data_IF_530779485290
#
_entry.id   IF_530779485290
#
_cell.length_a   1.000
_cell.length_b   1.000
_cell.length_c   1.000
_cell.angle_alpha   90.00
_cell.angle_beta   90.00
_cell.angle_gamma   90.00
#
_symmetry.space_group_name_H-M   'P 1'
#
loop_
_entity.id
_entity.type
_entity.pdbx_description
1 polymer ?
#
# COMPACT_ATOMS: atom_id res chain seq x y z
N UNK A 1 -12.40 -2.10 23.07
CA UNK A 1 -11.56 -3.03 23.37
C UNK A 1 -11.51 -4.30 23.14
N UNK A 2 -11.30 -5.20 22.09
CA UNK A 2 -11.40 -6.37 21.82
C UNK A 2 -10.75 -7.37 22.75
N UNK A 3 -11.08 -8.71 23.47
CA UNK A 3 -10.81 -9.44 24.21
C UNK A 3 -10.41 -10.40 23.80
N UNK A 4 -9.27 -11.41 24.36
CA UNK A 4 -8.84 -13.06 24.13
C UNK A 4 -10.31 -13.61 23.94
N UNK A 5 -10.05 -14.06 22.60
CA UNK A 5 -11.61 -15.62 22.93
C UNK A 5 -11.31 -16.70 23.81
N UNK A 6 -9.76 -16.74 24.01
CA UNK A 6 -9.94 -17.76 25.04
C UNK A 6 -10.43 -17.86 26.77
N UNK A 7 -11.12 -18.31 26.82
CA UNK A 7 -11.59 -18.76 28.29
C UNK A 7 -10.67 -18.39 29.63
N UNK A 8 -11.53 -17.43 29.94
CA UNK A 8 -10.23 -16.92 31.36
C UNK A 8 -9.39 -16.04 31.33
N UNK A 9 -9.14 -15.38 29.79
CA UNK A 9 -8.40 -14.46 29.66
C UNK A 9 -8.93 -13.14 29.54
N UNK A 10 -9.12 -11.99 29.97
CA UNK A 10 -9.54 -10.69 29.58
C UNK A 10 -8.25 -9.82 28.67
N UNK A 11 -7.49 -10.58 28.40
CA UNK A 11 -5.74 -9.27 27.90
C UNK A 11 -6.42 -8.84 26.71
N UNK A 12 -5.74 -7.97 25.73
CA UNK A 12 -6.33 -7.00 24.74
C UNK A 12 -5.96 -8.38 23.38
N UNK A 13 -6.95 -7.99 22.70
CA UNK A 13 -6.56 -8.94 21.17
C UNK A 13 -5.60 -8.51 20.69
N UNK A 14 -4.78 -9.08 19.73
CA UNK A 14 -3.66 -8.08 19.03
C UNK A 14 -3.57 -9.08 17.33
N UNK A 15 -3.96 -9.91 17.58
CA UNK A 15 -3.99 -10.64 16.58
C UNK A 15 -5.91 -11.66 16.07
N UNK A 16 -5.90 -12.24 15.16
CA UNK A 16 -7.12 -12.40 14.77
C UNK A 16 -6.75 -14.36 13.79
N UNK A 17 -7.43 -15.24 14.08
CA UNK A 17 -7.09 -16.55 14.43
C UNK A 17 -8.06 -16.79 13.11
N UNK A 18 -8.43 -17.63 11.94
CA UNK A 18 -9.50 -17.81 10.98
C UNK A 18 -8.82 -19.49 10.51
N UNK A 19 -9.64 -20.62 10.76
CA UNK A 19 -9.64 -22.11 10.69
C UNK A 19 -10.06 -22.05 9.22
N UNK A 20 -9.27 -22.92 8.30
CA UNK A 20 -9.68 -23.18 6.85
C UNK A 20 -9.96 -24.62 6.77
N UNK A 21 -10.41 -24.97 7.50
CA UNK A 21 -10.76 -26.44 7.40
C UNK A 21 -10.96 -27.37 6.10
N UNK A 22 -11.23 -27.08 5.32
CA UNK A 22 -11.19 -27.18 3.70
C UNK A 22 -9.84 -27.84 3.50
N UNK A 23 -8.73 -26.97 3.84
CA UNK A 23 -7.41 -26.86 3.47
C UNK A 23 -6.31 -27.72 4.52
N UNK A 24 -6.74 -27.77 5.69
CA UNK A 24 -6.37 -28.28 7.39
C UNK A 24 -5.61 -26.75 7.06
N UNK A 25 -5.75 -25.56 7.10
CA UNK A 25 -4.77 -24.44 7.41
C UNK A 25 -5.52 -23.76 8.78
N UNK A 26 -4.53 -23.22 9.30
CA UNK A 26 -4.93 -22.32 10.60
C UNK A 26 -3.89 -21.14 10.02
N UNK A 27 -4.64 -19.61 9.90
CA UNK A 27 -4.08 -18.38 9.04
C UNK A 27 -4.13 -17.31 10.40
N UNK A 28 -2.61 -17.25 11.33
CA UNK A 28 -3.18 -16.00 12.06
C UNK A 28 -2.51 -14.54 11.58
N UNK A 29 -3.33 -13.42 11.78
CA UNK A 29 -3.25 -12.23 11.11
C UNK A 29 -3.19 -11.39 12.29
N UNK A 30 -2.87 -10.28 11.71
CA UNK A 30 -3.00 -9.48 12.72
C UNK A 30 -4.32 -8.75 12.90
N UNK A 31 -5.08 -7.95 14.25
CA UNK A 31 -6.06 -7.72 14.62
C UNK A 31 -6.59 -7.24 13.52
N UNK A 32 -8.12 -8.07 13.09
CA UNK A 32 -8.78 -7.21 11.87
C UNK A 32 -9.58 -5.80 12.38
N UNK A 33 -10.25 -5.03 11.26
CA UNK A 33 -10.61 -4.02 11.75
C UNK A 33 -12.63 -4.30 12.86
N UNK A 34 -12.75 -5.51 11.82
CA UNK A 34 -14.35 -6.07 12.15
C UNK A 34 -14.01 -7.21 13.29
N UNK A 35 -14.90 -7.97 13.51
CA UNK A 35 -15.56 -9.06 14.15
C UNK A 35 -15.78 -10.09 13.41
N UNK A 36 -15.10 -10.77 12.69
CA UNK A 36 -15.83 -12.06 11.87
C UNK A 36 -16.07 -13.22 12.35
N UNK A 37 -17.81 -13.43 11.93
CA UNK A 37 -18.69 -14.87 12.77
C UNK A 37 -17.48 -15.82 12.85
N UNK A 38 -16.47 -16.26 11.75
CA UNK A 38 -15.81 -17.45 12.24
C UNK A 38 -14.19 -17.40 12.59
N UNK A 39 -14.10 -16.26 13.48
CA UNK A 39 -12.87 -15.97 13.38
C UNK A 39 -12.63 -15.67 15.59
N UNK A 40 -11.28 -16.11 15.66
CA UNK A 40 -11.23 -15.57 16.58
C UNK A 40 -9.78 -15.14 17.48
N UNK A 41 -10.10 -13.74 18.48
CA UNK A 41 -9.76 -12.92 18.53
C UNK A 41 -8.76 -13.52 19.76
N UNK A 42 -7.09 -13.27 19.71
CA UNK A 42 -6.19 -13.77 20.15
C UNK A 42 -5.08 -12.74 20.78
N UNK A 43 -4.86 -12.97 22.28
CA UNK A 43 -3.89 -12.12 22.63
C UNK A 43 -2.33 -12.05 22.41
N UNK A 44 -1.25 -11.62 22.58
CA UNK A 44 0.08 -11.73 22.16
C UNK A 44 0.61 -12.99 22.43
N UNK A 45 0.20 -13.26 23.72
CA UNK A 45 1.04 -14.44 24.49
C UNK A 45 0.26 -16.03 23.52
N UNK A 46 -1.17 -15.62 23.74
CA UNK A 46 -2.19 -16.88 22.63
C UNK A 46 -1.84 -16.90 21.86
N UNK A 47 -1.73 -16.11 20.83
CA UNK A 47 -1.18 -16.36 19.00
C UNK A 47 -0.03 -16.89 19.22
N UNK A 48 1.03 -16.67 20.10
CA UNK A 48 2.54 -17.20 20.34
C UNK A 48 2.35 -18.42 20.78
N UNK A 49 1.79 -18.94 21.53
CA UNK A 49 1.66 -19.92 21.92
C UNK A 49 0.45 -21.27 21.07
N UNK A 50 0.10 -20.75 20.39
CA UNK A 50 -0.79 -21.02 19.66
C UNK A 50 -0.48 -22.57 18.82
N UNK A 51 -1.11 -23.72 18.88
CA UNK A 51 -0.31 -24.63 18.27
C UNK A 51 -1.55 -25.30 17.25
N UNK A 52 -1.71 -25.56 16.27
CA UNK A 52 -2.64 -26.27 15.52
C UNK A 52 -2.97 -27.80 15.56
N UNK A 53 -3.75 -28.84 14.91
CA UNK A 53 -3.79 -29.95 15.24
C UNK A 53 -3.13 -30.56 14.24
N UNK A 54 -2.59 -31.79 14.42
CA UNK A 54 -2.15 -32.70 14.06
C UNK A 54 -2.15 -32.76 12.47
N UNK A 55 -1.06 -32.34 11.36
CA UNK A 55 -1.35 -32.21 10.10
C UNK A 55 -1.68 -31.06 9.38
N UNK A 56 -2.19 -30.01 10.49
CA UNK A 56 -2.76 -28.75 10.08
C UNK A 56 -1.48 -27.99 9.54
N UNK A 57 -1.48 -26.99 9.00
CA UNK A 57 -0.46 -26.10 8.41
C UNK A 57 -0.98 -24.41 9.63
N UNK A 58 0.17 -24.05 10.04
CA UNK A 58 -0.48 -22.56 10.50
C UNK A 58 0.64 -21.39 9.70
N UNK A 59 0.00 -20.59 8.97
CA UNK A 59 0.60 -19.51 8.14
C UNK A 59 0.42 -18.52 9.25
N UNK A 60 1.49 -18.08 9.60
CA UNK A 60 1.60 -16.76 10.42
C UNK A 60 1.57 -15.25 9.30
N UNK A 61 0.74 -14.58 9.34
CA UNK A 61 0.48 -13.48 8.51
C UNK A 61 1.84 -11.89 8.86
N UNK A 62 2.58 -11.44 8.66
CA UNK A 62 3.40 -10.29 8.68
C UNK A 62 2.79 -9.43 9.37
N UNK A 63 2.63 -8.44 10.73
CA UNK A 63 1.97 -7.51 11.24
C UNK A 63 1.35 -7.71 12.35
N UNK A 64 1.65 -9.01 13.31
CA UNK A 64 1.14 -9.24 14.52
C UNK A 64 1.97 -8.73 15.98
N UNK A 65 3.76 -8.70 15.00
CA UNK A 65 4.43 -8.90 16.65
C UNK A 65 5.00 -7.29 15.88
N UNK A 66 4.86 -6.89 14.77
CA UNK A 66 4.79 -5.20 14.46
C UNK A 66 4.34 -4.34 15.46
N UNK A 67 5.02 -3.51 15.85
CA UNK A 67 4.14 -2.15 16.17
C UNK A 67 3.90 -1.24 14.93
N UNK A 68 2.76 -1.11 15.13
CA UNK A 68 2.41 0.15 13.98
C UNK A 68 3.54 0.66 13.26
N UNK A 69 4.14 -0.22 12.43
CA UNK A 69 4.74 0.87 11.20
C UNK A 69 4.12 2.37 11.34
N UNK A 70 4.88 3.13 11.16
CA UNK A 70 5.04 4.83 10.85
C UNK A 70 3.61 5.18 10.05
N UNK A 71 2.46 5.58 11.34
CA UNK A 71 0.78 5.37 10.18
C UNK A 71 1.60 5.70 8.92
N UNK A 72 0.38 5.42 8.13
CA UNK A 72 0.54 5.53 6.45
C UNK A 72 0.64 6.96 6.01
N UNK A 73 -0.63 7.93 6.87
CA UNK A 73 0.04 9.35 6.63
C UNK A 73 1.14 10.24 6.93
N UNK A 74 2.21 9.30 7.58
CA UNK A 74 3.62 10.03 8.18
C UNK A 74 4.26 9.60 7.02
N UNK A 75 4.36 8.05 6.39
CA UNK A 75 4.85 7.85 5.19
C UNK A 75 4.49 8.39 4.07
N UNK A 76 3.53 8.82 4.05
CA UNK A 76 2.64 9.29 2.51
C UNK A 76 3.25 11.21 2.35
N UNK A 77 2.92 11.48 4.16
CA UNK A 77 3.91 12.91 4.05
C UNK A 77 5.23 12.82 3.77
N UNK A 78 6.22 11.67 4.22
CA UNK A 78 7.92 11.87 4.74
C UNK A 78 7.86 11.64 2.74
N UNK A 79 7.21 11.04 1.82
CA UNK A 79 7.45 10.69 0.81
C UNK A 79 6.83 12.14 -0.17
N UNK A 80 5.71 13.14 -0.04
CA UNK A 80 5.47 13.87 -0.14
C UNK A 80 6.56 14.90 -0.43
N UNK A 81 7.24 15.26 1.11
CA UNK A 81 8.28 15.98 1.57
C UNK A 81 9.63 15.34 0.57
N UNK A 82 10.15 14.42 0.20
CA UNK A 82 11.11 14.00 -0.46
C UNK A 82 10.83 14.13 -1.94
N UNK A 83 10.03 13.88 -2.41
CA UNK A 83 9.78 14.51 -4.06
C UNK A 83 9.54 15.89 -4.09
N UNK A 84 8.83 16.69 -3.20
CA UNK A 84 9.01 18.31 -3.19
C UNK A 84 10.85 18.71 -2.98
N UNK A 85 11.47 18.00 -2.14
CA UNK A 85 13.03 18.59 -2.01
C UNK A 85 13.93 18.05 -3.46
N UNK A 86 13.67 16.63 -4.47
CA UNK A 86 14.10 16.17 -5.50
C UNK A 86 13.26 17.75 -6.28
N UNK A 87 12.66 17.91 -6.47
CA UNK A 87 12.37 18.54 -7.53
C UNK A 87 12.74 20.10 -7.40
N UNK A 88 13.36 20.47 -6.20
CA UNK A 88 13.97 22.10 -6.22
C UNK A 88 15.16 22.01 -6.48
N UNK A 89 15.65 20.22 -6.64
CA UNK A 89 17.53 20.54 -6.73
C UNK A 89 17.64 20.68 -8.65
N UNK A 90 16.13 21.03 -9.01
CA UNK A 90 16.55 20.94 -10.59
C UNK A 90 16.21 22.53 -11.00
N UNK A 91 16.29 22.91 -10.06
CA UNK A 91 16.50 24.89 -10.15
C UNK A 91 17.58 25.59 -10.27
N UNK A 92 18.65 24.65 -9.90
CA UNK A 92 20.34 25.00 -10.12
C UNK A 92 21.14 24.27 -11.17
N UNK A 93 21.17 24.87 -11.91
CA UNK A 93 22.60 24.30 -12.91
C UNK A 93 22.61 23.30 -13.80
N UNK A 94 22.25 23.81 -15.34
CA UNK A 94 23.30 23.13 -16.00
C UNK A 94 22.42 22.94 -17.68
N UNK A 95 22.42 23.53 -18.95
CA UNK A 95 22.64 23.69 -20.04
C UNK A 95 21.28 22.88 -20.88
N UNK A 96 21.02 22.99 -22.41
CA UNK A 96 19.88 22.69 -22.93
C UNK A 96 19.98 21.37 -23.27
N UNK A 97 19.64 20.81 -22.75
CA UNK A 97 19.42 18.93 -22.67
C UNK A 97 18.03 18.77 -22.57
N UNK A 98 17.00 18.34 -23.24
CA UNK A 98 15.37 18.11 -23.00
C UNK A 98 14.93 17.16 -22.52
N UNK A 99 14.22 17.83 -21.80
CA UNK A 99 12.84 17.77 -21.14
C UNK A 99 11.85 18.57 -20.42
N UNK A 100 11.83 19.45 -21.32
CA UNK A 100 10.85 20.76 -20.89
C UNK A 100 9.58 19.68 -20.64
N UNK A 101 8.33 19.78 -19.67
CA UNK A 101 7.72 20.21 -19.63
C UNK A 101 6.79 20.77 -20.87
N UNK A 102 5.76 20.03 -21.88
CA UNK A 102 5.67 21.60 -23.17
C UNK A 102 4.32 22.91 -22.42
N UNK A 103 5.14 24.23 -22.92
CA UNK A 103 4.65 24.99 -22.49
C UNK A 103 3.15 25.05 -22.94
N UNK A 104 2.22 25.18 -21.64
CA UNK A 104 0.47 25.19 -22.01
C UNK A 104 0.21 25.22 -23.41
N UNK A 105 0.84 26.08 -24.43
CA UNK A 105 0.17 26.57 -25.59
C UNK A 105 1.27 25.57 -26.85
N UNK A 106 2.15 24.88 -26.08
CA UNK A 106 2.37 23.90 -27.62
C UNK A 106 1.67 22.60 -27.68
N UNK A 107 0.56 21.98 -27.24
CA UNK A 107 -0.25 21.07 -27.35
C UNK A 107 -1.70 21.51 -28.16
N UNK A 108 -1.83 21.10 -29.08
CA UNK A 108 -2.93 21.50 -30.25
C UNK A 108 -3.72 19.94 -30.43
N UNK A 109 -5.05 20.15 -29.82
CA UNK A 109 -5.80 18.45 -30.30
C UNK A 109 -6.17 19.02 -32.06
N UNK A 110 -5.91 17.88 -32.84
CA UNK A 110 -5.83 17.94 -34.23
C UNK A 110 -7.18 16.80 -34.66
N UNK A 111 -7.89 16.02 -34.06
CA UNK A 111 -8.86 15.48 -34.59
C UNK A 111 -9.52 15.25 -32.55
N UNK A 112 -10.67 15.32 -32.58
CA UNK A 112 -11.84 14.07 -31.95
C UNK A 112 -12.90 13.94 -32.05
N UNK A 113 -13.03 12.37 -31.44
CA UNK A 113 -14.57 11.74 -32.15
C UNK A 113 -14.93 10.71 -30.72
N UNK A 114 -16.32 11.79 -30.44
CA UNK A 114 -17.04 11.43 -28.77
C UNK A 114 -15.76 11.90 -27.81
N UNK A 115 -15.21 10.77 -26.81
CA UNK A 115 -14.89 11.42 -26.39
C UNK A 115 -12.93 11.24 -26.36
N UNK A 116 -12.23 10.55 -27.04
CA UNK A 116 -11.06 10.37 -27.71
C UNK A 116 -10.53 11.64 -28.39
N UNK A 117 -9.64 12.42 -28.29
CA UNK A 117 -8.77 13.34 -28.77
C UNK A 117 -7.33 13.21 -29.17
N UNK A 118 -7.27 13.43 -30.45
CA UNK A 118 -5.67 13.30 -30.83
C UNK A 118 -4.73 14.59 -30.79
N UNK A 119 -4.11 14.82 -29.91
CA UNK A 119 -3.05 16.11 -29.82
C UNK A 119 -1.71 15.51 -30.51
N UNK A 120 -1.02 16.86 -31.32
CA UNK A 120 0.21 17.13 -31.56
C UNK A 120 0.88 18.05 -30.82
N UNK A 121 2.26 18.30 -30.52
CA UNK A 121 2.91 18.87 -29.86
C UNK A 121 3.69 19.46 -31.14
N UNK A 122 3.55 20.78 -31.18
CA UNK A 122 4.34 21.54 -32.49
C UNK A 122 5.55 21.91 -32.00
N UNK A 123 6.36 21.61 -30.94
CA UNK A 123 7.57 21.61 -30.92
C UNK A 123 8.15 20.41 -31.52
N UNK A 124 7.38 19.51 -32.28
CA UNK A 124 8.60 18.28 -32.88
C UNK A 124 8.35 18.84 -34.91
N UNK A 125 7.75 19.56 -34.46
CA UNK A 125 8.26 20.31 -36.10
C UNK A 125 9.19 21.02 -36.39
N UNK A 126 9.75 21.84 -35.42
CA UNK A 126 10.13 23.03 -36.21
C UNK A 126 12.00 21.66 -36.25
N UNK A 127 12.14 20.39 -36.25
CA UNK A 127 13.68 19.93 -36.57
C UNK A 127 13.76 18.88 -37.26
N UNK A 128 12.67 18.90 -38.22
CA UNK A 128 13.11 18.26 -39.86
C UNK A 128 13.03 19.74 -41.01
N UNK A 129 13.96 20.35 -41.41
CA UNK A 129 14.58 20.77 -42.26
C UNK A 129 16.27 20.50 -42.78
N UNK A 130 16.70 19.28 -43.83
CA UNK A 130 17.67 19.36 -44.27
C UNK A 130 17.78 19.76 -45.56
#
# INVERSE_FOLDING_TARGET
MRECSRPGCSRPAVATLTYVYAESTAVLGPLGPAREPNSYDLCQDHSGALSAPRGWEVIRLPGIDEAPAITPDDDLMALARAVRETGMLEGESGGPLGGGVPAPDSVRVVASRGHLSVIVDSTDAAGRTH
#
